data_IF_895181534380
#
_entry.id   IF_895181534380
#
_cell.length_a   1.000
_cell.length_b   1.000
_cell.length_c   1.000
_cell.angle_alpha   90.00
_cell.angle_beta   90.00
_cell.angle_gamma   90.00
#
_symmetry.space_group_name_H-M   'P 1'
#
loop_
_entity.id
_entity.type
_entity.pdbx_description
1 polymer ?
#
# COMPACT_ATOMS: atom_id res chain seq x y z
N UNK A 1 22.64 66.21 -23.14
CA UNK A 1 22.19 65.52 -22.06
C UNK A 1 22.32 63.93 -21.77
N UNK A 2 22.80 63.82 -20.79
CA UNK A 2 23.39 62.57 -20.11
C UNK A 2 21.77 61.69 -19.91
N UNK A 3 22.57 60.26 -19.86
CA UNK A 3 22.24 59.10 -18.86
C UNK A 3 22.38 57.62 -19.71
N UNK A 4 23.51 56.85 -18.58
CA UNK A 4 23.34 55.79 -17.82
C UNK A 4 22.83 55.02 -18.39
N UNK A 5 22.65 53.52 -18.14
CA UNK A 5 24.36 52.80 -17.46
C UNK A 5 23.31 50.70 -17.86
N UNK A 6 24.42 49.98 -17.91
CA UNK A 6 25.50 49.73 -16.91
C UNK A 6 26.05 48.00 -17.69
N UNK A 7 26.91 48.05 -18.16
CA UNK A 7 27.24 46.44 -18.68
C UNK A 7 28.26 46.03 -17.44
N UNK A 8 27.89 45.59 -16.14
CA UNK A 8 28.34 44.72 -15.87
C UNK A 8 29.13 43.24 -15.66
N UNK A 9 30.31 43.51 -16.07
CA UNK A 9 32.03 43.32 -16.51
C UNK A 9 31.40 41.33 -15.10
N UNK A 10 30.96 40.53 -15.66
CA UNK A 10 31.32 39.12 -14.79
C UNK A 10 32.62 38.66 -15.44
N UNK A 11 33.61 38.25 -14.13
CA UNK A 11 34.95 38.05 -13.76
C UNK A 11 35.38 36.90 -14.33
N UNK A 12 35.28 36.67 -15.73
CA UNK A 12 35.65 35.25 -15.91
C UNK A 12 37.18 34.32 -15.56
N UNK A 13 37.41 34.78 -14.35
CA UNK A 13 38.83 34.57 -14.14
C UNK A 13 38.72 33.44 -13.10
N UNK A 14 38.04 33.67 -11.63
CA UNK A 14 37.98 32.96 -10.51
C UNK A 14 37.52 31.52 -10.89
N UNK A 15 36.28 31.65 -12.63
CA UNK A 15 35.59 30.12 -12.40
C UNK A 15 36.36 29.46 -13.70
N UNK A 16 36.85 29.71 -14.28
CA UNK A 16 38.39 29.00 -14.91
C UNK A 16 39.22 28.10 -14.26
N UNK A 17 39.62 28.99 -13.33
CA UNK A 17 40.83 28.35 -12.73
C UNK A 17 40.26 27.40 -11.65
N UNK A 18 39.19 27.13 -10.80
CA UNK A 18 38.64 26.30 -10.31
C UNK A 18 37.77 25.18 -11.05
N UNK A 19 37.59 25.15 -12.46
CA UNK A 19 37.29 24.10 -13.20
C UNK A 19 38.33 23.57 -13.56
N UNK A 20 39.39 24.33 -13.96
CA UNK A 20 40.95 23.53 -15.05
C UNK A 20 41.45 22.79 -13.50
N UNK A 21 41.55 23.20 -11.91
CA UNK A 21 42.31 22.80 -10.82
C UNK A 21 41.01 21.44 -10.56
N UNK A 22 40.02 21.04 -10.77
CA UNK A 22 39.02 20.34 -10.47
C UNK A 22 39.63 19.43 -11.88
N UNK A 23 39.72 19.69 -12.91
CA UNK A 23 39.92 18.91 -13.99
C UNK A 23 41.28 17.79 -13.62
N UNK A 24 42.10 18.79 -12.93
CA UNK A 24 43.65 18.14 -12.86
C UNK A 24 43.69 17.52 -11.39
N UNK A 25 42.97 17.50 -10.64
CA UNK A 25 42.59 16.58 -9.40
C UNK A 25 42.05 15.45 -9.82
N UNK A 26 40.86 15.21 -11.19
CA UNK A 26 40.84 14.16 -11.50
C UNK A 26 41.70 13.18 -11.92
N UNK A 27 42.40 13.94 -12.95
CA UNK A 27 43.42 13.30 -13.99
C UNK A 27 44.83 12.41 -13.42
N UNK A 28 45.21 13.12 -12.15
CA UNK A 28 46.15 12.72 -11.10
C UNK A 28 45.72 11.44 -9.95
N UNK A 29 44.36 11.14 -10.01
CA UNK A 29 43.81 10.03 -9.24
C UNK A 29 44.39 8.52 -9.97
N UNK A 30 45.35 7.74 -9.18
CA UNK A 30 45.48 6.71 -9.88
C UNK A 30 43.97 5.90 -10.62
N UNK A 31 44.08 5.35 -11.67
CA UNK A 31 42.86 3.90 -11.50
C UNK A 31 42.30 3.65 -10.47
N UNK A 32 42.93 3.10 -9.77
CA UNK A 32 42.60 2.34 -8.33
C UNK A 32 41.77 3.51 -7.39
N UNK A 33 42.07 4.44 -7.46
CA UNK A 33 41.61 6.14 -6.60
C UNK A 33 40.37 6.11 -7.39
N UNK A 34 39.97 6.10 -8.37
CA UNK A 34 38.71 6.00 -9.15
C UNK A 34 37.68 5.17 -8.58
N UNK A 35 38.41 3.76 -8.88
CA UNK A 35 37.66 2.54 -8.75
C UNK A 35 37.27 2.67 -7.11
N UNK A 36 38.23 3.11 -6.25
CA UNK A 36 37.26 3.41 -4.79
C UNK A 36 36.62 4.42 -4.76
N UNK A 37 37.16 5.61 -5.01
CA UNK A 37 35.23 6.34 -5.01
C UNK A 37 34.38 5.82 -5.89
N UNK A 38 34.39 5.24 -6.46
CA UNK A 38 33.12 4.55 -7.29
C UNK A 38 32.26 3.30 -6.58
N UNK A 39 33.21 2.61 -5.88
CA UNK A 39 33.04 1.52 -4.70
C UNK A 39 32.15 2.13 -3.63
N UNK A 40 32.80 3.14 -3.21
CA UNK A 40 32.30 3.85 -1.69
C UNK A 40 31.00 4.51 -1.97
N UNK A 41 30.86 5.65 -3.48
CA UNK A 41 29.63 6.17 -4.10
C UNK A 41 28.82 4.97 -3.99
N UNK A 42 28.68 3.82 -4.14
CA UNK A 42 27.91 2.46 -4.67
C UNK A 42 27.39 2.23 -3.08
N UNK A 43 28.31 2.16 -2.39
CA UNK A 43 27.85 1.74 -1.11
C UNK A 43 27.17 2.40 -0.09
N UNK A 44 27.63 3.88 -1.10
CA UNK A 44 26.63 5.04 0.34
C UNK A 44 25.40 4.83 -0.06
N UNK A 45 25.13 5.12 -1.75
CA UNK A 45 23.87 4.81 -2.36
C UNK A 45 23.25 3.30 -1.79
N UNK A 46 23.38 2.05 -1.44
CA UNK A 46 23.30 0.82 -0.66
C UNK A 46 22.40 1.37 0.44
N UNK A 47 23.74 1.82 1.38
CA UNK A 47 23.43 2.23 2.45
C UNK A 47 21.77 3.42 2.86
N UNK A 48 21.96 4.62 1.73
CA UNK A 48 20.71 5.38 1.45
C UNK A 48 19.38 4.66 1.19
N UNK A 49 19.56 3.44 0.06
CA UNK A 49 18.35 2.94 -0.03
C UNK A 49 17.88 1.90 0.82
N UNK A 50 18.42 1.59 1.72
CA UNK A 50 18.31 0.50 2.89
C UNK A 50 17.82 1.48 4.36
N UNK A 51 18.17 2.60 4.04
CA UNK A 51 17.59 3.70 5.27
C UNK A 51 16.37 4.08 4.70
N UNK A 52 16.49 4.82 3.43
CA UNK A 52 14.93 4.86 2.74
C UNK A 52 13.67 4.05 2.72
N UNK A 53 13.95 2.26 2.64
CA UNK A 53 12.96 1.60 2.63
C UNK A 53 12.75 1.46 4.31
N UNK A 54 13.63 1.20 5.12
CA UNK A 54 13.43 1.05 6.55
C UNK A 54 12.46 2.08 7.36
N UNK A 55 12.49 3.29 6.59
CA UNK A 55 11.77 4.22 6.59
C UNK A 55 10.13 4.25 6.44
N UNK A 56 10.56 3.48 4.89
CA UNK A 56 9.21 3.22 4.38
C UNK A 56 8.17 2.43 5.34
N UNK A 57 8.94 0.97 5.70
CA UNK A 57 8.61 0.14 6.26
C UNK A 57 7.45 0.61 7.21
N UNK A 58 8.67 1.68 8.55
CA UNK A 58 7.95 2.32 9.54
C UNK A 58 6.64 3.19 9.67
N UNK A 59 6.01 3.33 8.40
CA UNK A 59 4.78 3.79 8.44
C UNK A 59 3.63 2.84 8.08
N UNK A 60 3.51 1.48 7.69
CA UNK A 60 2.94 0.44 7.72
C UNK A 60 2.95 -0.51 9.46
N UNK A 61 2.56 0.02 10.13
CA UNK A 61 2.08 -0.17 11.75
C UNK A 61 0.98 0.05 11.62
N UNK A 62 -0.19 -0.09 10.83
CA UNK A 62 -1.47 -0.96 11.16
C UNK A 62 -1.32 -2.22 11.57
N UNK A 63 -1.41 -2.27 12.94
CA UNK A 63 -1.25 -4.04 13.29
C UNK A 63 -2.54 -4.25 13.10
N UNK A 64 -3.05 -4.96 11.81
CA UNK A 64 -4.57 -5.57 11.90
C UNK A 64 -4.23 -7.08 12.56
N UNK A 65 -5.83 -7.75 12.92
CA UNK A 65 -5.92 -9.03 13.32
C UNK A 65 -5.36 -9.98 12.26
N UNK A 66 -4.35 -10.62 12.22
CA UNK A 66 -4.04 -12.14 10.86
C UNK A 66 -4.57 -13.42 10.99
N UNK A 67 -5.02 -13.20 11.92
CA UNK A 67 -5.43 -14.68 12.60
C UNK A 67 -6.85 -15.14 11.78
N UNK A 68 -6.43 -16.78 11.98
CA UNK A 68 -7.52 -17.36 10.59
C UNK A 68 -9.50 -16.53 10.85
N UNK A 69 -9.68 -16.96 12.17
CA UNK A 69 -10.52 -15.87 12.08
C UNK A 69 -10.84 -14.81 11.45
N UNK A 70 -10.25 -13.83 12.07
CA UNK A 70 -10.23 -12.29 11.38
C UNK A 70 -10.03 -12.83 9.72
N UNK A 71 -9.21 -13.08 9.32
CA UNK A 71 -9.29 -13.19 7.36
C UNK A 71 -10.37 -13.83 6.86
N UNK A 72 -10.90 -15.08 7.29
CA UNK A 72 -12.18 -15.36 7.01
C UNK A 72 -13.52 -14.22 7.42
N UNK A 73 -13.29 -13.59 8.63
CA UNK A 73 -14.88 -12.74 8.43
C UNK A 73 -14.63 -11.57 7.95
N UNK A 74 -13.29 -11.23 7.79
CA UNK A 74 -12.98 -9.84 6.85
C UNK A 74 -13.61 -10.28 5.50
N UNK A 75 -13.13 -11.67 4.81
CA UNK A 75 -13.61 -11.94 3.98
C UNK A 75 -15.03 -12.15 3.35
N UNK A 76 -15.69 -12.83 4.34
CA UNK A 76 -17.20 -13.33 4.34
C UNK A 76 -17.68 -11.32 4.12
N UNK A 77 -17.23 -10.53 5.22
CA UNK A 77 -17.96 -8.84 5.32
C UNK A 77 -17.57 -8.60 3.45
N UNK A 78 -16.59 -8.61 2.99
CA UNK A 78 -15.77 -8.04 2.08
C UNK A 78 -17.16 -9.00 0.32
N UNK A 79 -16.96 -10.12 0.80
CA UNK A 79 -18.38 -10.69 -0.06
C UNK A 79 -19.87 -10.34 -0.10
N UNK A 80 -20.04 -10.16 0.78
CA UNK A 80 -21.43 -9.66 1.27
C UNK A 80 -21.84 -8.01 0.90
N UNK A 81 -20.68 -7.34 0.94
CA UNK A 81 -21.00 -5.60 -0.11
C UNK A 81 -20.91 -5.45 -1.45
N UNK A 82 -21.74 -5.36 -2.21
CA UNK A 82 -22.06 -4.46 -3.28
C UNK A 82 -21.34 -3.06 -3.18
N UNK A 83 -19.98 -2.89 -3.65
CA UNK A 83 -19.54 -1.86 -3.64
C UNK A 83 -20.13 -1.17 -5.12
N UNK A 84 -20.72 -1.51 -5.82
CA UNK A 84 -21.25 -0.80 -7.08
C UNK A 84 -22.40 0.50 -6.70
N UNK A 85 -22.55 0.39 -5.17
CA UNK A 85 -23.68 1.08 -4.49
C UNK A 85 -22.75 2.20 -3.74
N UNK A 86 -23.53 3.58 -3.74
CA UNK A 86 -23.13 4.44 -2.48
C UNK A 86 -23.41 4.25 -1.11
N UNK A 87 -22.58 3.83 -0.31
CA UNK A 87 -23.70 3.69 0.88
C UNK A 87 -24.18 4.80 1.66
N UNK A 88 -24.47 6.04 1.27
CA UNK A 88 -24.59 7.52 1.54
C UNK A 88 -25.99 7.60 1.25
N UNK A 89 -26.56 6.48 0.06
CA UNK A 89 -27.53 6.61 -0.71
C UNK A 89 -28.28 4.99 -0.29
N UNK A 90 -27.99 4.29 -0.17
CA UNK A 90 -28.57 3.05 0.30
C UNK A 90 -27.67 1.67 0.76
N UNK A 91 -27.62 2.05 2.04
CA UNK A 91 -26.26 1.62 3.09
C UNK A 91 -26.68 -0.01 3.49
N UNK A 92 -27.83 -0.70 3.16
CA UNK A 92 -28.14 -2.03 2.76
C UNK A 92 -27.86 -2.34 1.83
N UNK A 93 -28.47 -1.78 0.55
CA UNK A 93 -27.91 -2.40 -0.65
C UNK A 93 -26.31 -2.90 -0.92
N UNK A 94 -25.87 -1.74 -0.45
CA UNK A 94 -24.07 -1.29 0.04
C UNK A 94 -23.61 -2.78 0.86
N UNK A 95 -23.79 -3.18 1.97
CA UNK A 95 -23.40 -3.81 3.09
C UNK A 95 -23.91 -5.23 2.59
N UNK A 96 -25.08 -5.29 1.90
CA UNK A 96 -26.15 -7.05 1.99
C UNK A 96 -26.32 -7.62 0.36
N UNK A 97 -25.75 -6.38 -0.37
CA UNK A 97 -26.61 -6.61 -1.58
C UNK A 97 -25.55 -7.55 -2.21
N UNK A 98 -24.17 -8.32 -1.82
CA UNK A 98 -23.65 -8.96 -2.49
C UNK A 98 -24.07 -10.46 -2.22
N UNK A 99 -24.80 -10.37 -0.51
CA UNK A 99 -25.18 -11.78 -0.08
C UNK A 99 -26.66 -12.32 -0.93
N UNK A 100 -27.42 -10.57 -1.42
CA UNK A 100 -28.66 -11.22 -1.77
C UNK A 100 -28.63 -11.90 -3.03
N UNK A 101 -27.94 -11.10 -4.06
CA UNK A 101 -27.34 -11.60 -5.11
C UNK A 101 -26.58 -13.15 -4.60
N UNK A 102 -26.07 -13.51 -4.43
CA UNK A 102 -25.63 -15.04 -4.11
C UNK A 102 -26.56 -16.14 -3.30
N UNK A 103 -27.88 -15.46 -2.61
CA UNK A 103 -28.45 -16.45 -1.66
C UNK A 103 -29.72 -15.99 -2.14
N UNK A 104 -30.51 -15.84 -3.60
CA UNK A 104 -31.71 -16.06 -3.59
C UNK A 104 -32.83 -17.04 -2.99
N UNK A 105 -34.17 -16.39 -3.00
CA UNK A 105 -35.19 -17.27 -1.62
C UNK A 105 -35.40 -18.23 -2.47
N UNK A 106 -35.23 -19.07 -1.67
CA UNK A 106 -35.74 -20.56 -1.58
C UNK A 106 -36.74 -20.82 -2.01
N UNK A 107 -37.49 -21.71 -2.59
CA UNK A 107 -38.90 -21.88 -3.35
C UNK A 107 -39.99 -21.85 -2.06
N UNK A 108 -39.41 -22.92 -0.82
CA UNK A 108 -40.34 -22.97 0.73
C UNK A 108 -39.83 -22.46 1.27
N UNK A 109 -38.84 -20.85 0.99
CA UNK A 109 -39.39 -20.45 2.20
C UNK A 109 -39.97 -18.48 2.23
N UNK A 110 -40.56 -18.18 2.81
CA UNK A 110 -41.19 -16.82 2.89
C UNK A 110 -39.99 -15.73 2.87
N UNK A 111 -39.13 -15.47 3.71
CA UNK A 111 -37.70 -14.64 4.03
C UNK A 111 -36.42 -15.42 3.83
N UNK A 112 -35.39 -15.28 3.13
CA UNK A 112 -34.61 -15.49 4.11
C UNK A 112 -32.89 -14.46 3.96
N UNK A 113 -33.02 -14.86 5.05
CA UNK A 113 -31.37 -13.87 5.56
C UNK A 113 -30.32 -14.77 6.39
N UNK A 114 -29.52 -14.08 6.65
CA UNK A 114 -28.35 -14.87 7.44
C UNK A 114 -29.14 -15.35 8.81
N UNK A 115 -30.32 -15.19 9.52
CA UNK A 115 -30.81 -15.45 10.94
C UNK A 115 -31.69 -16.29 10.55
N UNK A 116 -32.14 -16.70 9.06
CA UNK A 116 -32.99 -18.00 8.55
C UNK A 116 -31.81 -19.24 8.57
N UNK A 117 -30.80 -19.09 7.72
CA UNK A 117 -29.54 -19.34 6.97
C UNK A 117 -29.54 -19.90 8.58
N UNK A 118 -28.59 -19.90 9.58
CA UNK A 118 -28.57 -19.56 10.93
C UNK A 118 -29.28 -21.25 12.04
N UNK A 119 -30.68 -20.49 11.98
CA UNK A 119 -32.01 -21.15 12.29
C UNK A 119 -31.71 -22.25 11.84
N UNK A 120 -31.96 -22.64 10.12
CA UNK A 120 -31.79 -24.13 9.78
C UNK A 120 -30.65 -24.61 10.06
N UNK A 121 -29.81 -24.12 10.43
CA UNK A 121 -28.61 -24.99 11.05
C UNK A 121 -28.61 -25.34 11.56
N UNK A 122 -28.63 -24.60 12.99
CA UNK A 122 -29.06 -25.13 14.41
C UNK A 122 -30.36 -26.06 14.14
N UNK A 123 -31.02 -25.83 14.03
CA UNK A 123 -32.42 -27.11 13.32
C UNK A 123 -32.09 -28.35 13.25
N UNK A 124 -30.84 -28.23 11.82
CA UNK A 124 -30.47 -29.64 11.45
C UNK A 124 -29.40 -29.91 12.66
N UNK A 125 -28.84 -29.33 13.46
CA UNK A 125 -27.89 -30.06 14.05
C UNK A 125 -29.04 -30.30 15.71
N UNK A 126 -29.63 -30.07 15.69
CA UNK A 126 -30.62 -30.38 16.81
C UNK A 126 -31.49 -31.54 16.64
N UNK A 127 -31.82 -31.74 14.93
CA UNK A 127 -32.30 -33.30 15.01
C UNK A 127 -31.46 -34.33 14.57
N UNK A 128 -30.38 -34.04 14.34
CA UNK A 128 -29.46 -34.80 14.39
C UNK A 128 -28.64 -35.43 15.70
N UNK A 129 -28.33 -34.33 16.79
CA UNK A 129 -28.38 -34.96 18.19
C UNK A 129 -29.33 -35.77 18.86
N UNK A 130 -30.71 -35.23 18.32
CA UNK A 130 -31.83 -35.89 19.04
C UNK A 130 -31.72 -37.38 18.30
N UNK A 131 -31.95 -37.52 16.96
CA UNK A 131 -31.90 -38.64 16.10
C UNK A 131 -30.86 -40.19 16.62
N UNK A 132 -29.75 -39.18 16.81
CA UNK A 132 -28.28 -40.48 17.52
C UNK A 132 -28.84 -41.29 18.96
N UNK A 133 -30.00 -40.11 19.71
CA UNK A 133 -30.01 -40.32 21.04
C UNK A 133 -31.25 -41.70 21.25
N UNK A 134 -31.45 -42.21 19.78
CA UNK A 134 -32.64 -43.48 19.93
C UNK A 134 -31.91 -44.62 19.03
#
# INVERSE_FOLDING_TARGET
MDSTNGFSKVNGNKDQESIIKKRNVWQRRSKMEKILLAVTGILLLLVIILFVISVIQSRSDKEYCTTPACVTIAANVINFMDQSVDPCEDFYQYACGGWIKANPLPENERDWDRYEELTKTNNHILKYVLGMLQ
#
